data_IF_128972515127
#
_entry.id   IF_128972515127
#
_cell.length_a   1.000
_cell.length_b   1.000
_cell.length_c   1.000
_cell.angle_alpha   90.00
_cell.angle_beta   90.00
_cell.angle_gamma   90.00
#
_symmetry.space_group_name_H-M   'P 1'
#
loop_
_entity.id
_entity.type
_entity.pdbx_description
1 polymer ?
#
# COMPACT_ATOMS: atom_id res chain seq x y z
N UNK A 1 -16.46 8.15 -15.05
CA UNK A 1 -15.12 8.98 -14.43
C UNK A 1 -15.23 7.83 -12.98
N UNK A 2 -14.38 7.02 -13.06
CA UNK A 2 -14.31 6.94 -11.47
C UNK A 2 -13.83 7.87 -10.49
N UNK A 3 -14.62 7.98 -8.96
CA UNK A 3 -14.10 8.87 -8.11
C UNK A 3 -12.68 8.74 -7.48
N UNK A 4 -12.32 9.38 -7.27
CA UNK A 4 -10.58 8.92 -6.14
C UNK A 4 -10.99 8.41 -4.98
N UNK A 5 -10.15 7.55 -4.49
CA UNK A 5 -10.84 6.90 -3.05
C UNK A 5 -10.84 7.98 -2.30
N UNK A 6 -10.96 8.08 -1.33
CA UNK A 6 -10.75 8.92 -0.02
C UNK A 6 -9.84 8.39 0.90
N UNK A 7 -9.43 7.39 1.14
CA UNK A 7 -8.84 6.86 1.62
C UNK A 7 -7.08 6.26 1.20
N UNK A 8 -7.04 7.22 0.31
CA UNK A 8 -5.76 7.08 -0.15
C UNK A 8 -4.79 7.82 0.69
N UNK A 9 -3.58 7.12 0.88
CA UNK A 9 -2.33 7.61 1.36
C UNK A 9 -1.05 8.35 0.85
N UNK A 10 -0.44 8.75 1.63
CA UNK A 10 0.92 9.55 0.26
C UNK A 10 1.85 8.01 0.61
N UNK A 11 2.84 8.25 -0.77
CA UNK A 11 3.82 7.35 -0.47
C UNK A 11 4.82 7.67 0.79
N UNK A 12 5.17 8.64 1.38
CA UNK A 12 5.65 8.96 2.64
C UNK A 12 4.82 8.85 3.88
N UNK A 13 3.92 8.61 3.77
CA UNK A 13 3.08 7.76 5.01
C UNK A 13 2.80 6.43 5.14
N UNK A 14 3.26 6.15 3.41
CA UNK A 14 3.15 4.34 4.03
C UNK A 14 4.44 4.16 4.60
N UNK A 15 5.31 4.72 3.54
CA UNK A 15 6.90 4.60 4.14
C UNK A 15 7.22 4.56 5.44
N UNK A 16 6.80 5.42 6.47
CA UNK A 16 7.06 5.76 7.67
C UNK A 16 6.21 4.70 8.01
N UNK A 17 5.21 4.58 7.90
CA UNK A 17 4.11 3.59 8.64
C UNK A 17 4.72 1.90 8.13
N UNK A 18 5.23 1.87 7.55
CA UNK A 18 6.16 0.35 7.07
C UNK A 18 7.17 0.38 7.88
N UNK A 19 7.72 1.66 8.10
CA UNK A 19 9.41 1.59 8.62
C UNK A 19 8.75 1.60 10.36
N UNK A 20 8.11 1.89 10.64
CA UNK A 20 7.97 1.83 12.36
C UNK A 20 7.10 0.54 12.31
N UNK A 21 6.11 -0.39 11.32
CA UNK A 21 5.74 -1.38 11.79
C UNK A 21 6.98 -2.47 12.13
N UNK A 22 8.15 -2.55 11.16
CA UNK A 22 9.03 -2.74 11.47
C UNK A 22 10.15 -3.24 12.44
N UNK A 23 10.25 -1.72 12.70
CA UNK A 23 10.91 -1.02 14.03
C UNK A 23 10.31 -1.55 15.13
N UNK A 24 9.53 -1.32 15.50
CA UNK A 24 8.51 -0.73 17.05
C UNK A 24 7.68 -2.05 17.32
N UNK A 25 6.42 -2.37 16.42
CA UNK A 25 5.78 -3.09 16.31
C UNK A 25 5.74 -4.44 16.09
N UNK A 26 6.69 -5.07 14.91
CA UNK A 26 7.24 -6.07 14.64
C UNK A 26 7.25 -7.27 15.62
N UNK A 27 8.38 -6.89 16.53
CA UNK A 27 9.27 -7.64 18.20
C UNK A 27 7.97 -7.50 19.17
N UNK A 28 6.59 -6.61 18.80
CA UNK A 28 5.65 -6.86 20.11
C UNK A 28 4.33 -7.34 19.93
N UNK A 29 4.32 -8.02 18.50
CA UNK A 29 2.97 -8.66 17.89
C UNK A 29 3.18 -10.66 18.73
N UNK A 30 4.12 -10.68 19.10
CA UNK A 30 4.24 -12.25 19.36
C UNK A 30 2.93 -13.11 19.90
N UNK A 31 2.61 -11.76 20.49
CA UNK A 31 1.54 -13.23 21.81
C UNK A 31 0.03 -12.71 21.78
N UNK A 32 -0.70 -11.86 21.25
CA UNK A 32 -2.25 -11.01 20.61
C UNK A 32 -2.28 -10.42 19.99
N UNK A 33 -2.02 -10.90 18.74
CA UNK A 33 -2.45 -9.88 17.36
C UNK A 33 -3.74 -10.40 17.02
N UNK A 34 -4.59 -9.18 16.68
CA UNK A 34 -5.51 -9.71 15.98
C UNK A 34 -5.26 -9.99 14.55
N UNK A 35 -5.94 -10.85 14.17
CA UNK A 35 -5.63 -11.74 13.10
C UNK A 35 -6.40 -11.08 11.66
N UNK A 36 -7.14 -9.98 12.17
CA UNK A 36 -8.42 -10.06 10.38
C UNK A 36 -8.44 -8.28 10.43
N UNK A 37 -8.57 -7.82 9.67
CA UNK A 37 -8.43 -6.86 9.41
C UNK A 37 -9.98 -6.50 8.74
N UNK A 38 -11.05 -5.81 8.89
CA UNK A 38 -12.27 -5.33 8.24
C UNK A 38 -12.47 -3.93 7.09
N UNK A 39 -12.14 -4.70 5.64
CA UNK A 39 -12.68 -3.92 4.63
C UNK A 39 -14.05 -3.51 4.04
N UNK A 40 -14.81 -2.87 3.82
CA UNK A 40 -15.94 -2.78 2.94
C UNK A 40 -15.37 -2.93 1.57
N UNK A 41 -16.51 -3.83 1.06
CA UNK A 41 -16.38 -4.27 -0.64
C UNK A 41 -16.43 -3.02 -1.29
N UNK A 42 -16.99 -1.86 -1.35
CA UNK A 42 -17.50 -0.92 -2.00
C UNK A 42 -16.09 -0.22 -2.51
N UNK A 43 -15.39 0.32 -1.29
CA UNK A 43 -14.12 0.71 -1.12
C UNK A 43 -12.96 -0.03 -1.83
N UNK A 44 -13.06 -1.50 -1.79
CA UNK A 44 -12.17 -2.28 -2.18
C UNK A 44 -12.40 -2.36 -3.82
N UNK A 45 -13.47 -2.30 -4.43
CA UNK A 45 -14.07 -2.15 -5.68
C UNK A 45 -13.68 -1.00 -6.10
N UNK A 46 -14.05 0.16 -5.37
CA UNK A 46 -14.02 1.48 -5.77
C UNK A 46 -12.23 1.92 -6.01
N UNK A 47 -11.26 1.71 -5.52
CA UNK A 47 -10.12 1.35 -5.26
C UNK A 47 -9.59 0.83 -6.79
N UNK A 48 -9.82 -0.81 -6.43
CA UNK A 48 -9.32 -1.65 -7.93
C UNK A 48 -9.53 -0.69 -9.40
N UNK A 49 -10.95 -0.20 -9.52
CA UNK A 49 -11.42 0.60 -10.49
C UNK A 49 -10.28 1.52 -11.05
N UNK A 50 -10.80 2.62 -9.87
CA UNK A 50 -9.65 3.72 -9.67
C UNK A 50 -8.53 3.33 -10.03
N UNK A 51 -7.54 2.34 -9.93
CA UNK A 51 -6.10 2.07 -9.82
C UNK A 51 -6.09 1.65 -11.31
N UNK A 52 -6.99 0.58 -11.67
CA UNK A 52 -6.92 0.16 -13.36
C UNK A 52 -6.76 1.54 -14.39
N UNK A 53 -8.03 2.57 -13.78
CA UNK A 53 -8.26 3.28 -14.73
C UNK A 53 -6.75 4.35 -14.80
N UNK A 54 -6.14 4.38 -13.76
CA UNK A 54 -4.97 5.47 -13.71
C UNK A 54 -3.98 4.49 -14.36
N UNK A 55 -3.57 3.35 -14.32
CA UNK A 55 -2.63 2.28 -15.35
C UNK A 55 -2.97 2.14 -16.17
N UNK A 56 -3.98 2.46 -17.00
CA UNK A 56 -4.60 2.21 -17.99
C UNK A 56 -3.87 3.30 -18.91
N UNK A 57 -4.39 4.82 -18.24
CA UNK A 57 -3.74 5.75 -18.94
C UNK A 57 -2.62 6.01 -18.96
N UNK A 58 -1.83 5.35 -18.77
CA UNK A 58 -0.09 5.04 -18.29
C UNK A 58 0.28 4.15 -19.06
N UNK A 59 -0.37 3.13 -19.67
CA UNK A 59 -0.33 1.81 -20.35
C UNK A 59 0.71 0.97 -19.53
N UNK A 60 0.26 1.19 -18.04
CA UNK A 60 0.81 -0.10 -16.75
C UNK A 60 -0.45 -1.21 -16.66
N UNK A 61 0.96 -2.49 -16.78
CA UNK A 61 -0.42 -3.38 -16.79
C UNK A 61 -0.34 -3.65 -15.16
N UNK A 62 -1.02 -4.13 -14.55
CA UNK A 62 -1.16 -4.08 -13.32
C UNK A 62 -1.27 -5.41 -12.95
N UNK A 63 -0.49 -6.46 -12.31
CA UNK A 63 -0.35 -7.61 -12.57
C UNK A 63 -1.04 -8.42 -10.89
N UNK A 64 -1.65 -7.57 -9.97
CA UNK A 64 -2.24 -7.57 -8.59
C UNK A 64 -2.05 -6.79 -7.72
N UNK A 65 -2.49 -7.16 -6.50
CA UNK A 65 -2.33 -6.66 -4.85
C UNK A 65 -1.40 -6.93 -4.46
N UNK A 66 -0.43 -6.00 -3.73
CA UNK A 66 0.25 -6.56 -2.53
C UNK A 66 -0.74 -5.82 -1.57
N UNK A 67 -0.48 -6.69 -0.26
CA UNK A 67 -0.37 -6.26 1.22
C UNK A 67 0.13 -5.74 1.83
N UNK A 68 0.77 -4.90 2.81
CA UNK A 68 1.41 -4.27 3.59
C UNK A 68 0.93 -3.90 4.65
N UNK A 69 1.64 -4.45 5.83
CA UNK A 69 1.03 -4.33 7.26
C UNK A 69 2.30 -3.52 7.82
N UNK A 70 1.21 -1.69 7.98
CA UNK A 70 1.85 -0.55 9.14
C UNK A 70 1.47 -0.25 9.84
N UNK A 71 2.43 0.29 10.58
CA UNK A 71 1.74 1.31 11.93
C UNK A 71 0.47 2.40 11.40
N UNK A 72 -0.18 2.14 12.39
CA UNK A 72 -1.56 3.84 12.21
C UNK A 72 -0.79 4.13 13.25
N UNK A 73 0.06 5.39 13.40
CA UNK A 73 0.09 6.64 14.56
C UNK A 73 0.94 6.15 15.30
N UNK A 74 1.28 7.10 16.17
CA UNK A 74 2.37 6.59 17.77
C UNK A 74 1.63 5.21 18.52
N UNK A 75 0.32 4.80 18.58
CA UNK A 75 -0.12 4.40 19.20
C UNK A 75 0.11 2.89 18.57
N UNK A 76 1.31 2.33 19.51
CA UNK A 76 2.40 1.03 19.30
C UNK A 76 1.63 0.18 19.51
N UNK A 77 0.39 -0.01 19.28
CA UNK A 77 -0.41 -1.43 19.17
C UNK A 77 -1.41 -1.55 18.10
N UNK A 78 -1.57 -0.31 16.99
CA UNK A 78 -2.19 -0.26 15.89
C UNK A 78 -1.99 -0.41 14.70
N UNK A 79 -1.92 -1.81 13.90
CA UNK A 79 -1.23 -1.97 12.62
C UNK A 79 -2.86 -1.56 12.01
N UNK A 80 -2.12 -1.12 10.53
CA UNK A 80 -3.23 -1.10 9.46
C UNK A 80 -2.53 -2.12 8.19
N UNK A 81 -3.73 -2.24 7.53
CA UNK A 81 -3.44 -3.19 5.96
C UNK A 81 -3.23 -1.93 5.19
N UNK A 82 -2.17 -1.84 4.11
CA UNK A 82 -2.48 -0.88 2.64
C UNK A 82 -2.29 -1.99 1.85
N UNK A 83 -2.67 -1.38 0.71
CA UNK A 83 -3.33 -1.93 -0.88
C UNK A 83 -1.92 -1.15 -1.67
N UNK A 84 -1.09 -1.70 -2.17
CA UNK A 84 -0.36 -1.19 -3.49
C UNK A 84 -0.80 -1.97 -4.76
N UNK A 85 -1.18 -1.38 -5.38
CA UNK A 85 -1.08 -2.31 -7.35
C UNK A 85 0.71 -3.05 -7.27
N UNK A 86 0.48 -4.01 -8.43
CA UNK A 86 2.03 -4.30 -8.69
C UNK A 86 2.16 -4.39 -9.77
N UNK A 87 3.46 -4.46 -10.76
CA UNK A 87 3.61 -4.74 -11.92
C UNK A 87 5.02 -5.71 -11.68
N UNK A 88 4.66 -6.70 -12.93
CA UNK A 88 5.71 -7.67 -13.55
C UNK A 88 6.93 -7.04 -13.93
N UNK A 89 8.07 -6.76 -13.35
CA UNK A 89 9.35 -7.59 -13.56
C UNK A 89 10.06 -8.41 -14.47
N UNK A 90 10.95 -8.58 -14.72
CA UNK A 90 11.87 -9.79 -15.20
C UNK A 90 13.35 -9.02 -14.02
N UNK A 91 13.75 -9.78 -13.54
CA UNK A 91 14.91 -9.42 -12.45
C UNK A 91 16.38 -10.26 -13.42
N UNK A 92 17.46 -9.80 -13.03
CA UNK A 92 19.18 -9.97 -13.91
C UNK A 92 18.78 -11.76 -14.20
N UNK A 93 18.26 -12.12 -13.09
CA UNK A 93 18.50 -14.11 -13.45
C UNK A 93 17.11 -14.49 -13.97
N UNK A 94 16.42 -13.19 -14.87
CA UNK A 94 15.26 -13.70 -16.05
C UNK A 94 14.32 -14.25 -15.13
N UNK A 95 13.85 -14.30 -13.84
CA UNK A 95 12.90 -14.23 -13.02
C UNK A 95 11.66 -13.39 -12.90
N UNK A 96 10.53 -13.92 -13.18
CA UNK A 96 9.55 -12.59 -13.11
C UNK A 96 9.19 -12.89 -11.46
N UNK A 97 9.41 -11.15 -11.22
CA UNK A 97 8.56 -10.58 -9.66
C UNK A 97 7.77 -10.07 -9.96
N UNK A 98 6.84 -9.58 -8.94
CA UNK A 98 5.98 -8.33 -8.89
C UNK A 98 6.20 -7.50 -7.99
N UNK A 99 6.73 -6.36 -8.55
CA UNK A 99 6.97 -4.95 -7.78
C UNK A 99 5.96 -4.37 -7.14
N UNK A 100 5.48 -3.77 -6.01
CA UNK A 100 4.64 -2.39 -5.46
C UNK A 100 5.34 -1.29 -6.11
N UNK A 101 4.08 -0.09 -7.01
CA UNK A 101 4.41 0.80 -7.64
C UNK A 101 3.42 1.82 -7.13
N UNK A 102 3.28 3.01 -7.01
CA UNK A 102 2.57 4.35 -7.30
C UNK A 102 2.06 4.64 -8.43
N UNK A 103 0.76 4.25 -8.88
CA UNK A 103 0.29 4.54 -10.03
C UNK A 103 0.06 5.83 -10.33
N UNK A 104 -0.18 7.20 -9.28
CA UNK A 104 -0.33 8.21 -9.23
C UNK A 104 0.75 8.91 -9.77
N UNK A 105 2.09 8.66 -8.76
CA UNK A 105 3.26 9.58 -9.49
C UNK A 105 4.15 8.70 -10.37
N UNK A 106 3.93 7.35 -10.69
CA UNK A 106 4.06 7.15 -12.30
C UNK A 106 4.20 7.55 -13.44
N UNK A 107 5.10 7.90 -14.45
CA UNK A 107 4.83 8.31 -15.85
C UNK A 107 4.64 7.06 -16.89
N UNK A 108 4.30 7.31 -17.77
CA UNK A 108 3.89 6.44 -19.01
C UNK A 108 4.94 5.62 -19.09
N UNK A 109 4.50 4.37 -18.89
CA UNK A 109 5.56 2.82 -19.09
C UNK A 109 6.76 2.87 -18.22
N UNK A 110 6.41 3.92 -17.31
CA UNK A 110 7.92 3.31 -16.02
C UNK A 110 6.87 4.09 -14.66
N UNK A 111 6.91 2.63 -14.29
CA UNK A 111 6.10 2.31 -12.78
C UNK A 111 7.33 3.08 -11.99
N UNK A 112 6.62 3.86 -10.60
CA UNK A 112 7.28 4.05 -9.75
C UNK A 112 7.55 3.35 -8.24
N UNK A 113 8.53 2.49 -8.30
CA UNK A 113 8.51 1.13 -6.98
C UNK A 113 8.23 1.53 -6.13
N UNK A 114 7.51 1.28 -5.08
CA UNK A 114 7.48 1.80 -3.40
C UNK A 114 8.80 1.26 -2.44
N UNK A 115 9.48 0.08 -3.15
CA UNK A 115 10.47 -0.01 -2.14
C UNK A 115 11.45 0.76 -2.61
N UNK A 116 11.67 1.62 -3.74
CA UNK A 116 13.17 2.34 -4.05
C UNK A 116 13.27 3.66 -2.90
N UNK A 117 14.06 3.95 -2.38
CA UNK A 117 14.87 4.92 -1.64
C UNK A 117 14.57 6.08 -1.90
N UNK A 118 14.54 6.53 -3.45
CA UNK A 118 14.73 7.81 -4.03
C UNK A 118 13.07 7.86 -4.46
N UNK A 119 12.31 7.39 -3.87
CA UNK A 119 10.82 7.74 -4.20
C UNK A 119 10.68 9.16 -3.37
N UNK A 120 10.65 10.12 -3.88
CA UNK A 120 10.29 11.66 -3.38
C UNK A 120 9.36 11.66 -2.14
N UNK A 121 9.57 11.76 -1.20
CA UNK A 121 8.63 11.72 0.05
C UNK A 121 7.74 13.10 -0.30
N UNK A 122 7.51 13.78 -0.91
CA UNK A 122 6.43 14.82 -1.45
C UNK A 122 5.44 14.74 -2.27
N UNK A 123 4.92 13.57 -2.37
CA UNK A 123 3.90 13.11 -3.65
C UNK A 123 2.64 12.79 -2.19
N UNK A 124 1.93 14.00 -2.09
CA UNK A 124 0.49 13.88 -1.23
C UNK A 124 -0.58 13.42 -1.62
N UNK A 125 -0.76 12.81 -3.10
CA UNK A 125 -1.46 11.51 -3.08
C UNK A 125 -0.77 10.52 -3.84
N UNK A 126 -1.19 9.20 -3.09
CA UNK A 126 -0.34 7.95 -4.02
C UNK A 126 -1.58 6.93 -4.14
N UNK A 127 -1.54 5.72 -4.92
CA UNK A 127 -2.48 4.63 -5.19
C UNK A 127 -2.34 3.66 -4.26
N UNK A 128 -2.28 4.09 -3.06
CA UNK A 128 -1.84 3.32 -1.80
C UNK A 128 -3.19 3.60 -0.98
N UNK A 129 -4.20 2.87 -1.12
CA UNK A 129 -5.71 2.53 -0.17
C UNK A 129 -5.22 1.54 1.09
N UNK A 130 -5.25 2.99 2.25
CA UNK A 130 -5.73 2.45 3.69
C UNK A 130 -6.83 2.56 4.05
N UNK A 131 -7.44 2.07 4.39
CA UNK A 131 -8.94 1.76 5.21
C UNK A 131 -9.15 0.76 6.19
N UNK A 132 -8.12 0.28 6.66
CA UNK A 132 -8.76 -0.84 7.17
C UNK A 132 -7.92 -1.00 8.40
N UNK A 133 -7.74 -0.82 9.44
CA UNK A 133 -7.22 -1.31 11.14
C UNK A 133 -7.41 -2.43 11.74
N UNK A 134 -6.19 -2.77 12.62
CA UNK A 134 -5.99 -3.82 13.16
C UNK A 134 -5.86 -3.57 14.67
N UNK A 135 -6.81 -3.85 15.70
CA UNK A 135 -7.17 -2.95 16.87
C UNK A 135 -6.01 -4.69 18.14
N UNK A 136 -5.47 -4.80 18.53
CA UNK A 136 -5.14 -5.62 19.35
C UNK A 136 -6.02 -5.55 20.35
N UNK A 137 -6.32 -6.89 21.28
CA UNK A 137 -7.44 -7.03 22.62
C UNK A 137 -7.13 -5.63 23.80
N UNK A 138 -6.54 -4.62 23.60
CA UNK A 138 -6.24 -4.12 24.86
C UNK A 138 -6.40 -2.70 24.08
N UNK A 139 -7.33 -2.51 22.85
CA UNK A 139 -7.64 -1.01 22.61
C UNK A 139 -8.71 0.24 23.32
N UNK A 140 -8.81 -0.19 24.44
CA UNK A 140 -10.24 -0.13 25.07
C UNK A 140 -9.33 0.85 26.58
#
# INVERSE_FOLDING_TARGET
MTTKPKDLISIKTFNEGVKRYETHVLSRLRDNQTKSVWFDLETVKSYIAFIEQEAAAKKLEISGLRLHMMAKDTQEHAVTLAFAPTVKKTNERGEVVHHSFDVISSEENHPVELSTPQVRNDFTDAGILNNGIACPPKCG
#
